data_IF_100676302356
#
_entry.id   IF_100676302356
#
_cell.length_a   1.000
_cell.length_b   1.000
_cell.length_c   1.000
_cell.angle_alpha   90.00
_cell.angle_beta   90.00
_cell.angle_gamma   90.00
#
_symmetry.space_group_name_H-M   'P 1'
#
loop_
_entity.id
_entity.type
_entity.pdbx_description
1 polymer ?
#
# COMPACT_ATOMS: atom_id res chain seq x y z
N UNK A 1 -19.05 14.69 9.26
CA UNK A 1 -18.93 14.37 7.74
C UNK A 1 -20.70 14.52 7.08
N UNK A 2 -20.80 14.75 6.21
CA UNK A 2 -22.20 15.13 5.41
C UNK A 2 -22.66 13.76 5.54
N UNK A 3 -24.16 14.00 5.30
CA UNK A 3 -24.73 12.33 5.18
C UNK A 3 -23.90 11.70 3.31
N UNK A 4 -24.03 12.69 2.32
CA UNK A 4 -23.79 12.18 1.16
C UNK A 4 -22.05 11.77 0.62
N UNK A 5 -21.28 11.96 1.63
CA UNK A 5 -19.99 11.44 2.45
C UNK A 5 -19.94 10.14 2.28
N UNK A 6 -20.52 9.90 3.77
CA UNK A 6 -20.64 8.93 4.19
C UNK A 6 -21.32 7.82 3.23
N UNK A 7 -22.56 8.59 2.60
CA UNK A 7 -22.50 7.41 1.41
C UNK A 7 -21.72 7.14 0.36
N UNK A 8 -21.02 7.79 -0.11
CA UNK A 8 -20.10 7.70 -1.12
C UNK A 8 -18.94 7.11 -0.77
N UNK A 9 -18.87 6.76 0.70
CA UNK A 9 -17.51 5.87 1.40
C UNK A 9 -18.43 4.57 1.38
N UNK A 10 -19.45 4.42 1.63
CA UNK A 10 -20.19 2.77 1.42
C UNK A 10 -20.42 2.45 0.09
N UNK A 11 -20.36 3.67 -0.56
CA UNK A 11 -20.77 2.42 -2.26
C UNK A 11 -19.83 2.34 -2.72
N UNK A 12 -18.46 3.09 -2.51
CA UNK A 12 -17.22 2.94 -2.27
C UNK A 12 -16.53 1.21 -2.34
N UNK A 13 -16.52 1.25 -0.61
CA UNK A 13 -16.64 -0.22 -0.59
C UNK A 13 -17.05 -1.31 -0.35
N UNK A 14 -18.53 -1.13 -1.37
CA UNK A 14 -19.93 -2.24 -1.68
C UNK A 14 -19.11 -2.43 -3.48
N UNK A 15 -18.36 -1.27 -4.04
CA UNK A 15 -18.11 -1.20 -5.35
C UNK A 15 -16.61 -2.06 -5.66
N UNK A 16 -16.08 -1.98 -4.60
CA UNK A 16 -14.76 -2.62 -4.42
C UNK A 16 -15.21 -4.30 -4.07
N UNK A 17 -15.39 -4.58 -3.51
CA UNK A 17 -15.97 -5.59 -3.12
C UNK A 17 -16.38 -6.50 -4.39
N UNK A 18 -17.55 -5.64 -5.10
CA UNK A 18 -18.14 -6.39 -6.23
C UNK A 18 -17.15 -6.51 -7.13
N UNK A 19 -16.42 -5.76 -7.54
CA UNK A 19 -15.53 -5.56 -8.28
C UNK A 19 -14.18 -7.10 -8.10
N UNK A 20 -13.82 -7.21 -6.99
CA UNK A 20 -13.35 -8.33 -6.81
C UNK A 20 -13.71 -9.45 -6.66
N UNK A 21 -14.86 -9.60 -6.46
CA UNK A 21 -15.89 -10.93 -6.64
C UNK A 21 -16.11 -11.60 -7.93
N UNK A 22 -16.40 -10.29 -8.82
CA UNK A 22 -16.49 -10.79 -10.89
C UNK A 22 -14.74 -10.85 -11.28
N UNK A 23 -13.56 -10.77 -10.77
CA UNK A 23 -12.26 -10.86 -10.88
C UNK A 23 -11.80 -12.23 -11.62
N UNK A 24 -11.49 -12.56 -12.89
CA UNK A 24 -11.54 -13.46 -13.23
C UNK A 24 -9.61 -14.25 -13.67
N UNK A 25 -9.05 -14.45 -13.62
CA UNK A 25 -7.65 -14.75 -13.51
C UNK A 25 -7.69 -14.32 -15.79
N UNK A 26 -6.89 -13.44 -15.86
CA UNK A 26 -6.08 -14.04 -17.83
C UNK A 26 -4.62 -13.90 -17.87
N UNK A 27 -4.53 -14.48 -18.65
CA UNK A 27 -3.09 -14.52 -19.23
C UNK A 27 -1.84 -13.35 -18.97
N UNK A 28 -2.90 -11.88 -19.71
CA UNK A 28 -2.26 -10.76 -19.74
C UNK A 28 -1.18 -10.95 -18.70
N UNK A 29 0.17 -9.84 -19.64
CA UNK A 29 1.24 -10.08 -18.72
C UNK A 29 0.83 -8.51 -17.67
N UNK A 30 1.14 -8.72 -16.09
CA UNK A 30 0.86 -7.57 -15.49
C UNK A 30 2.13 -7.16 -14.29
N UNK A 31 2.59 -6.47 -14.04
CA UNK A 31 3.35 -5.43 -13.10
C UNK A 31 2.37 -5.17 -11.90
N UNK A 32 2.57 -5.54 -10.72
CA UNK A 32 2.38 -4.92 -9.87
C UNK A 32 3.13 -4.54 -8.82
N UNK A 33 3.43 -3.63 -8.29
CA UNK A 33 4.52 -2.41 -7.60
C UNK A 33 3.22 -2.24 -6.22
N UNK A 34 3.90 -3.04 -5.15
CA UNK A 34 3.68 -2.61 -3.74
C UNK A 34 4.09 -1.48 -3.15
N UNK A 35 3.61 -0.74 -2.55
CA UNK A 35 4.67 0.12 -1.95
C UNK A 35 4.14 0.03 -0.35
N UNK A 36 4.09 -1.20 0.10
CA UNK A 36 3.57 -1.42 1.59
C UNK A 36 5.05 -1.29 2.16
N UNK A 37 5.06 -0.39 3.08
CA UNK A 37 6.23 0.04 3.97
C UNK A 37 6.92 -1.27 4.96
N UNK A 38 7.73 -1.98 4.89
CA UNK A 38 7.95 -3.27 5.09
C UNK A 38 9.50 -3.32 5.76
N UNK A 39 10.15 -2.19 6.20
CA UNK A 39 11.10 -1.38 7.40
C UNK A 39 10.58 -0.67 8.43
N UNK A 40 11.38 -0.95 9.77
CA UNK A 40 11.31 -0.19 10.50
C UNK A 40 10.98 1.20 10.70
N UNK A 41 12.32 1.45 9.73
CA UNK A 41 12.28 3.25 8.95
C UNK A 41 11.40 3.53 8.29
N UNK A 42 11.38 2.82 7.37
CA UNK A 42 10.34 3.55 6.74
C UNK A 42 8.93 3.78 7.42
N UNK A 43 8.36 2.78 8.06
CA UNK A 43 7.16 2.72 8.95
C UNK A 43 7.15 4.04 10.10
N UNK A 44 8.52 4.35 11.27
CA UNK A 44 8.70 4.97 11.09
C UNK A 44 8.30 6.70 10.53
N UNK A 45 8.82 6.61 9.60
CA UNK A 45 8.84 8.15 8.68
C UNK A 45 7.44 8.25 8.03
N UNK A 46 6.73 7.36 7.72
CA UNK A 46 5.52 7.02 7.13
C UNK A 46 4.27 7.74 8.79
N UNK A 47 4.49 7.39 9.62
CA UNK A 47 4.55 7.51 11.24
C UNK A 47 5.05 9.43 11.68
N UNK A 48 5.95 9.44 10.87
CA UNK A 48 6.64 10.78 11.58
C UNK A 48 5.42 12.19 10.55
N UNK A 49 5.51 11.45 9.43
CA UNK A 49 4.48 12.34 8.64
C UNK A 49 3.32 12.75 8.41
N UNK A 50 2.50 11.53 9.28
CA UNK A 50 0.90 11.50 9.63
C UNK A 50 1.08 12.97 10.86
N UNK A 51 1.70 12.37 12.14
CA UNK A 51 1.80 13.32 12.83
C UNK A 51 2.06 14.64 12.74
N UNK A 52 3.10 15.10 11.52
CA UNK A 52 3.41 16.16 11.01
C UNK A 52 2.21 16.62 10.64
N UNK A 53 1.22 16.06 9.71
CA UNK A 53 0.32 16.90 9.58
C UNK A 53 -0.75 16.77 10.48
N UNK A 54 -1.03 16.18 11.18
CA UNK A 54 -2.09 16.83 12.43
C UNK A 54 -1.22 17.66 13.07
N UNK A 55 -0.17 17.68 13.53
CA UNK A 55 -0.10 19.19 14.29
C UNK A 55 -0.08 20.52 13.75
N UNK A 56 0.12 20.60 12.11
CA UNK A 56 0.08 21.05 11.40
C UNK A 56 -1.30 21.87 11.09
N UNK A 57 -2.51 20.55 11.54
CA UNK A 57 -3.84 20.85 11.53
C UNK A 57 -4.42 21.00 12.90
N UNK A 58 -3.42 21.34 14.12
CA UNK A 58 -3.90 21.92 15.45
C UNK A 58 -4.74 20.54 16.01
N UNK A 59 -4.24 19.33 15.53
CA UNK A 59 -4.75 18.28 16.22
C UNK A 59 -3.50 17.30 17.04
N UNK A 60 -3.82 17.00 18.20
CA UNK A 60 -3.23 16.27 19.26
C UNK A 60 -2.42 14.54 18.48
N UNK A 61 -1.10 14.38 18.44
CA UNK A 61 -0.31 13.84 17.53
C UNK A 61 0.17 12.69 19.01
N UNK A 62 -0.15 12.50 20.44
CA UNK A 62 0.00 12.01 21.38
C UNK A 62 0.05 10.48 21.43
N UNK A 63 -0.71 10.29 20.63
CA UNK A 63 -0.98 8.52 20.63
C UNK A 63 0.24 8.01 19.54
N UNK A 64 0.23 8.96 18.39
CA UNK A 64 0.99 8.61 17.23
C UNK A 64 2.26 8.72 17.49
N UNK A 65 3.55 9.21 18.84
CA UNK A 65 4.28 9.19 19.45
C UNK A 65 4.34 7.68 20.53
N UNK A 66 3.27 7.06 20.39
CA UNK A 66 3.09 5.45 21.31
C UNK A 66 2.89 4.60 20.05
N UNK A 67 2.73 4.97 19.25
CA UNK A 67 2.78 4.10 18.20
C UNK A 67 3.73 4.09 17.45
N UNK A 68 4.73 5.08 17.07
CA UNK A 68 6.30 5.20 16.58
C UNK A 68 6.98 4.63 17.50
N UNK A 69 6.96 4.57 18.77
CA UNK A 69 8.02 3.93 19.73
C UNK A 69 7.55 2.37 19.79
N UNK A 70 6.66 2.19 19.59
CA UNK A 70 6.34 0.64 19.27
C UNK A 70 6.94 0.01 17.96
N UNK A 71 7.42 0.61 17.44
CA UNK A 71 7.42 -0.52 16.09
C UNK A 71 8.87 -0.53 15.68
N UNK A 72 9.16 -2.29 16.02
CA UNK A 72 10.57 -2.79 15.93
C UNK A 72 9.91 -4.26 14.86
N UNK A 73 11.38 -4.76 14.81
CA UNK A 73 11.10 -5.69 13.86
C UNK A 73 9.85 -6.60 13.82
N UNK A 74 9.97 -7.17 14.47
CA UNK A 74 8.56 -8.26 15.27
C UNK A 74 7.09 -7.72 14.86
N UNK A 75 6.90 -5.73 14.76
CA UNK A 75 5.71 -5.50 14.10
C UNK A 75 5.51 -5.58 12.97
N UNK A 76 6.95 -4.79 12.25
CA UNK A 76 7.48 -4.98 10.75
C UNK A 76 6.50 -6.05 10.37
N UNK A 77 7.25 -7.46 10.43
CA UNK A 77 6.69 -8.90 10.70
C UNK A 77 5.69 -9.41 10.58
N UNK A 78 5.07 -8.97 11.94
CA UNK A 78 3.15 -8.90 11.76
C UNK A 78 2.37 -8.03 10.77
N UNK A 79 3.26 -7.20 10.44
CA UNK A 79 2.31 -6.21 9.35
C UNK A 79 2.49 -6.58 7.90
N UNK A 80 3.97 -7.55 7.53
CA UNK A 80 4.41 -7.88 6.49
C UNK A 80 3.32 -8.98 5.83
N UNK A 81 3.07 -9.88 7.09
CA UNK A 81 2.65 -11.46 6.99
C UNK A 81 1.25 -10.74 6.33
N UNK A 82 0.44 -10.05 6.89
CA UNK A 82 -0.68 -9.36 7.06
C UNK A 82 -1.06 -9.31 5.63
N UNK A 83 -0.15 -8.17 4.99
CA UNK A 83 -0.42 -7.16 3.70
C UNK A 83 -0.18 -8.21 2.57
N UNK A 84 0.82 -9.39 2.91
CA UNK A 84 1.06 -10.37 1.82
C UNK A 84 0.41 -11.25 1.70
N UNK A 85 -0.58 -11.66 3.04
CA UNK A 85 -1.40 -12.14 2.37
C UNK A 85 -2.90 -12.38 1.70
N UNK A 86 -3.07 -10.34 2.12
CA UNK A 86 -4.36 -9.66 1.20
C UNK A 86 -3.66 -9.40 -0.49
N UNK A 87 -2.49 -9.35 -0.18
CA UNK A 87 -2.18 -8.92 -1.49
C UNK A 87 -2.01 -10.22 -2.57
N UNK A 88 -1.55 -11.64 -1.92
CA UNK A 88 -1.40 -12.59 -2.79
C UNK A 88 -2.77 -13.10 -3.22
N UNK A 89 -3.90 -13.16 -2.32
CA UNK A 89 -5.41 -13.41 -2.96
C UNK A 89 -5.34 -12.26 -4.13
N UNK A 90 -5.32 -11.44 -4.08
CA UNK A 90 -5.41 -10.00 -4.95
C UNK A 90 -4.75 -10.66 -6.27
N UNK A 91 -3.43 -10.94 -6.40
CA UNK A 91 -2.81 -11.25 -7.17
C UNK A 91 -3.38 -12.35 -8.00
N UNK A 92 -3.80 -13.55 -6.99
CA UNK A 92 -3.92 -14.89 -7.84
C UNK A 92 -5.57 -14.86 -8.86
N UNK A 93 -6.18 -13.07 -8.30
CA UNK A 93 -7.47 -13.21 -8.46
C UNK A 93 -6.89 -12.59 -10.29
N UNK A 94 -6.11 -11.78 -10.47
CA UNK A 94 -5.39 -11.06 -11.57
C UNK A 94 -5.09 -12.19 -12.72
N UNK A 95 -3.99 -12.60 -12.20
CA UNK A 95 -3.43 -14.02 -12.96
C UNK A 95 -2.44 -12.94 -13.51
N UNK A 96 -1.13 -14.26 -13.76
CA UNK A 96 -0.16 -13.59 -14.66
C UNK A 96 0.48 -12.40 -14.39
N UNK A 97 0.71 -12.58 -12.22
CA UNK A 97 1.11 -10.81 -12.10
C UNK A 97 2.73 -11.04 -11.67
N UNK A 98 3.44 -10.18 -11.95
CA UNK A 98 4.99 -10.28 -11.93
C UNK A 98 4.70 -9.14 -10.59
N UNK A 99 5.11 -9.49 -9.50
CA UNK A 99 4.82 -8.85 -8.16
C UNK A 99 6.67 -8.16 -7.57
N UNK A 100 6.49 -6.96 -7.23
CA UNK A 100 7.43 -6.33 -6.86
C UNK A 100 7.61 -5.11 -5.73
N UNK A 101 7.74 -5.70 -4.74
CA UNK A 101 7.75 -4.52 -3.41
C UNK A 101 8.95 -3.11 -3.57
N UNK A 102 8.65 -2.09 -3.49
CA UNK A 102 9.50 -0.90 -3.24
C UNK A 102 8.74 -0.22 -1.77
N UNK A 103 9.56 -0.15 -0.58
CA UNK A 103 8.89 -0.19 0.26
C UNK A 103 8.97 1.63 0.93
N UNK A 104 7.58 1.96 1.09
CA UNK A 104 7.72 3.77 1.07
C UNK A 104 5.89 4.01 1.72
N UNK A 105 5.84 4.88 0.78
CA UNK A 105 3.85 4.85 1.08
C UNK A 105 3.50 5.23 -0.05
N UNK A 106 2.29 5.18 -0.36
CA UNK A 106 1.35 4.88 -1.60
C UNK A 106 1.63 6.08 -2.98
N UNK A 107 2.47 7.08 -2.42
CA UNK A 107 3.00 8.16 -3.71
C UNK A 107 4.86 7.17 -4.17
N UNK A 108 4.82 6.23 -3.94
CA UNK A 108 6.13 5.66 -4.17
C UNK A 108 6.95 6.76 -5.45
N UNK A 109 5.94 6.59 -6.37
CA UNK A 109 6.43 7.24 -7.33
C UNK A 109 7.52 8.43 -7.31
N UNK A 110 6.53 9.29 -6.18
CA UNK A 110 7.23 10.89 -6.44
C UNK A 110 8.66 10.97 -5.71
N UNK A 111 8.63 9.82 -4.24
CA UNK A 111 9.59 9.69 -3.66
C UNK A 111 10.94 8.48 -3.99
N UNK A 112 10.63 7.85 -5.04
CA UNK A 112 11.61 6.74 -5.32
C UNK A 112 11.14 6.16 -6.90
N UNK A 113 11.56 7.62 -7.57
CA UNK A 113 11.03 7.38 -8.70
C UNK A 113 12.07 6.35 -9.88
N UNK A 114 13.74 6.10 -9.39
CA UNK A 114 14.28 5.14 -9.73
C UNK A 114 14.07 3.85 -9.62
N UNK A 115 13.96 3.51 -8.56
CA UNK A 115 13.63 1.69 -8.51
C UNK A 115 12.13 1.43 -8.94
N UNK A 116 11.10 2.84 -9.37
CA UNK A 116 9.84 2.63 -10.28
C UNK A 116 10.30 2.10 -11.09
N UNK A 117 10.83 3.41 -11.93
CA UNK A 117 11.40 3.37 -13.50
C UNK A 117 11.98 1.97 -13.59
N UNK A 118 12.56 1.47 -12.50
CA UNK A 118 13.85 0.31 -12.79
C UNK A 118 13.11 -1.05 -13.12
N UNK A 119 11.76 -1.11 -11.85
CA UNK A 119 10.80 -2.56 -11.61
C UNK A 119 10.11 -2.46 -13.60
N UNK A 120 9.93 -1.11 -13.20
CA UNK A 120 8.96 -1.15 -14.79
C UNK A 120 9.79 -1.69 -16.28
N UNK A 121 10.66 -0.85 -16.32
CA UNK A 121 11.85 -1.39 -17.74
C UNK A 121 12.16 -3.05 -17.27
N UNK A 122 12.64 -3.89 -15.98
CA UNK A 122 12.53 -4.66 -15.66
C UNK A 122 12.05 -5.82 -16.52
N UNK A 123 10.32 -5.31 -16.02
CA UNK A 123 9.11 -6.10 -16.35
C UNK A 123 8.72 -6.04 -18.28
N UNK A 124 9.02 -4.87 -18.71
CA UNK A 124 8.79 -4.77 -19.92
C UNK A 124 10.49 -5.44 -20.97
N UNK A 125 11.65 -5.61 -20.57
CA UNK A 125 12.73 -6.48 -20.91
C UNK A 125 12.02 -7.84 -20.46
N UNK A 126 11.66 -8.46 -19.45
CA UNK A 126 11.17 -9.76 -20.45
C UNK A 126 9.55 -10.22 -21.03
N UNK A 127 9.38 -8.83 -21.58
CA UNK A 127 8.01 -9.47 -22.53
C UNK A 127 8.69 -9.34 -24.25
N UNK A 128 10.13 -9.34 -23.91
CA UNK A 128 10.57 -9.32 -25.51
C UNK A 128 10.85 -10.51 -26.19
#
# INVERSE_FOLDING_TARGET
MSWTVCSEENNYADNVRKTYEILSPNDIPKLYIDASAYTVEDIKEKIAYSKKIAEDAGISADDMDILENSVDDRFVETMKDFYEKNIKTYIDKLGNVTYVNISGEHSIFKHKPEEVAKAMKDFLDKLK
#
